data_IF_280044342562
#
_entry.id   IF_280044342562
#
_cell.length_a   1.000
_cell.length_b   1.000
_cell.length_c   1.000
_cell.angle_alpha   90.00
_cell.angle_beta   90.00
_cell.angle_gamma   90.00
#
_symmetry.space_group_name_H-M   'P 1'
#
loop_
_entity.id
_entity.type
_entity.pdbx_description
1 polymer ?
#
# COMPACT_ATOMS: atom_id res chain seq x y z
N UNK A 1 -10.05 10.59 19.73
CA UNK A 1 -9.42 9.48 20.00
C UNK A 1 -10.21 8.53 21.16
N UNK A 2 -11.10 8.72 22.11
CA UNK A 2 -11.47 7.85 22.79
C UNK A 2 -12.91 7.27 22.00
N UNK A 3 -13.49 8.22 20.53
CA UNK A 3 -14.57 7.66 19.72
C UNK A 3 -14.14 6.19 19.35
N UNK A 4 -12.90 5.71 18.61
CA UNK A 4 -13.01 4.46 17.54
C UNK A 4 -12.51 3.00 18.49
N UNK A 5 -12.03 3.57 20.31
CA UNK A 5 -11.99 2.90 20.99
C UNK A 5 -10.02 1.89 21.10
N UNK A 6 -9.19 2.82 20.63
CA UNK A 6 -7.95 2.67 20.69
C UNK A 6 -7.32 2.72 21.72
N UNK A 7 -7.68 3.20 23.18
CA UNK A 7 -7.07 3.10 24.05
C UNK A 7 -6.21 1.79 24.66
N UNK A 8 -7.07 0.37 24.58
CA UNK A 8 -6.29 -0.90 24.76
C UNK A 8 -5.29 -0.86 23.94
N UNK A 9 -5.21 -0.35 22.80
CA UNK A 9 -3.91 -0.49 21.78
C UNK A 9 -2.97 -0.02 21.75
N UNK A 10 -2.66 1.42 22.91
CA UNK A 10 -1.67 2.15 22.65
C UNK A 10 -0.17 2.00 22.80
N UNK A 11 0.21 1.15 23.74
CA UNK A 11 1.41 0.42 23.54
C UNK A 11 1.30 -0.63 22.51
N UNK A 12 0.20 -1.16 22.12
CA UNK A 12 0.73 -2.53 21.48
C UNK A 12 1.58 -2.08 20.03
N UNK A 13 2.16 -2.69 19.49
CA UNK A 13 3.30 -2.79 18.25
C UNK A 13 2.03 -2.93 17.29
N UNK A 14 2.31 -2.70 16.09
CA UNK A 14 1.36 -2.55 15.02
C UNK A 14 1.51 -4.51 14.14
N UNK A 15 2.87 -4.15 14.16
CA UNK A 15 3.19 -5.64 13.63
C UNK A 15 3.26 -5.74 12.36
N UNK A 16 3.55 -7.05 11.68
CA UNK A 16 3.40 -7.57 9.78
C UNK A 16 1.77 -8.14 10.14
N UNK A 17 1.34 -7.69 9.06
CA UNK A 17 0.00 -8.02 9.13
C UNK A 17 0.17 -9.71 8.25
N UNK A 18 -0.94 -10.63 9.45
CA UNK A 18 -0.98 -11.86 9.74
C UNK A 18 -0.09 -12.68 9.99
N UNK A 19 0.80 -11.70 10.53
CA UNK A 19 2.17 -12.80 11.67
C UNK A 19 2.35 -12.01 13.22
N UNK A 20 2.13 -10.77 13.23
CA UNK A 20 2.50 -9.98 14.59
C UNK A 20 1.91 -9.41 14.37
N UNK A 21 1.87 -8.61 16.26
CA UNK A 21 1.16 -7.39 16.47
C UNK A 21 -0.53 -7.04 16.16
N UNK A 22 -1.24 -6.52 15.55
CA UNK A 22 -2.69 -5.80 15.86
C UNK A 22 -3.51 -7.11 14.92
N UNK A 23 -4.14 -7.20 15.37
CA UNK A 23 -5.50 -8.07 14.51
C UNK A 23 -5.87 -7.13 13.11
N UNK A 24 -6.23 -7.93 12.05
CA UNK A 24 -7.11 -7.36 10.82
C UNK A 24 -7.68 -6.10 11.29
N UNK A 25 -8.69 -6.40 12.22
CA UNK A 25 -9.81 -5.53 12.66
C UNK A 25 -8.75 -4.37 13.27
N UNK A 26 -8.46 -4.60 14.19
CA UNK A 26 -7.68 -3.51 15.03
C UNK A 26 -6.80 -2.28 14.00
N UNK A 27 -6.11 -3.11 13.18
CA UNK A 27 -4.73 -2.31 12.39
C UNK A 27 -5.78 -1.55 11.64
N UNK A 28 -7.39 -2.10 11.29
CA UNK A 28 -8.23 -1.07 10.19
C UNK A 28 -9.00 0.03 10.79
N UNK A 29 -9.09 -0.41 12.09
CA UNK A 29 -9.61 0.64 13.10
C UNK A 29 -8.69 1.89 12.97
N UNK A 30 -7.06 1.22 13.54
CA UNK A 30 -6.28 2.39 13.46
C UNK A 30 -6.08 3.38 12.09
N UNK A 31 -5.76 2.61 11.36
CA UNK A 31 -5.63 2.76 9.93
C UNK A 31 -6.60 4.47 9.31
N UNK A 32 -7.67 3.80 10.16
CA UNK A 32 -9.03 5.09 10.08
C UNK A 32 -9.12 5.83 10.85
N UNK A 33 -8.44 5.73 12.14
CA UNK A 33 -8.31 6.97 13.14
C UNK A 33 -7.07 7.50 12.92
N UNK A 34 -5.93 7.40 12.22
CA UNK A 34 -5.03 8.11 11.73
C UNK A 34 -5.53 9.30 10.48
N UNK A 35 -6.26 9.01 9.54
CA UNK A 35 -7.16 9.41 8.39
C UNK A 35 -7.80 9.88 9.46
N UNK A 36 -8.84 9.87 10.29
CA UNK A 36 -9.98 11.07 10.96
C UNK A 36 -8.76 11.94 11.73
N UNK A 37 -7.62 11.74 12.01
CA UNK A 37 -6.72 12.57 12.82
C UNK A 37 -6.32 13.76 11.75
N UNK A 38 -5.92 13.35 11.18
CA UNK A 38 -5.20 14.34 10.14
C UNK A 38 -6.32 15.55 9.35
N UNK A 39 -7.47 15.31 10.40
CA UNK A 39 -8.72 16.30 9.90
C UNK A 39 -8.78 16.58 8.44
N UNK A 40 -8.80 15.56 7.40
CA UNK A 40 -9.09 15.74 6.12
C UNK A 40 -10.25 16.18 5.56
N UNK A 41 -10.18 17.50 4.59
CA UNK A 41 -11.28 18.02 3.82
C UNK A 41 -12.48 16.96 3.27
N UNK A 42 -11.84 15.57 2.31
CA UNK A 42 -12.35 14.95 1.29
C UNK A 42 -12.05 13.74 2.18
N UNK A 43 -12.93 12.69 2.43
CA UNK A 43 -12.25 11.13 3.09
C UNK A 43 -13.10 9.94 2.01
N UNK A 44 -12.22 9.31 1.19
CA UNK A 44 -12.99 8.73 0.78
C UNK A 44 -12.56 7.08 0.93
N UNK A 45 -13.47 6.74 1.33
CA UNK A 45 -13.75 5.22 1.89
C UNK A 45 -13.96 3.92 1.20
N UNK A 46 -13.62 3.09 0.39
CA UNK A 46 -13.52 1.69 0.07
C UNK A 46 -13.98 0.96 1.12
N UNK A 47 -15.02 0.16 1.30
CA UNK A 47 -15.79 -0.54 1.85
C UNK A 47 -15.19 -0.59 3.36
N UNK A 48 -15.27 0.45 4.41
CA UNK A 48 -14.88 1.12 5.64
C UNK A 48 -15.24 0.00 6.89
N UNK A 49 -16.27 -0.72 6.78
CA UNK A 49 -16.64 -1.75 7.57
C UNK A 49 -16.18 -3.53 7.00
N UNK A 50 -16.04 -3.70 6.14
CA UNK A 50 -15.60 -5.03 5.71
C UNK A 50 -14.39 -5.59 6.19
N UNK A 51 -15.06 -6.93 6.87
CA UNK A 51 -13.66 -6.85 7.95
C UNK A 51 -13.47 -6.25 9.51
N UNK A 52 -14.42 -6.00 9.83
CA UNK A 52 -14.94 -5.37 11.04
C UNK A 52 -16.13 -5.96 11.92
N UNK A 53 -16.03 -6.34 13.18
CA UNK A 53 -17.08 -6.95 13.79
C UNK A 53 -18.70 -5.75 13.87
N UNK A 54 -19.54 -6.51 13.52
CA UNK A 54 -20.92 -5.20 13.85
C UNK A 54 -20.52 -4.02 14.61
N UNK A 55 -20.27 -4.07 15.53
CA UNK A 55 -20.20 -3.01 16.88
C UNK A 55 -18.57 -2.18 16.58
N UNK A 56 -18.09 -2.88 16.34
CA UNK A 56 -16.69 -1.69 15.50
C UNK A 56 -17.01 -0.85 14.45
N UNK A 57 -17.89 -1.78 13.38
CA UNK A 57 -18.42 -0.73 12.56
C UNK A 57 -18.93 0.15 12.61
N UNK A 58 -20.30 -0.18 13.75
CA UNK A 58 -20.84 0.98 14.22
C UNK A 58 -20.21 2.34 15.11
N UNK A 59 -19.20 1.79 15.75
CA UNK A 59 -18.66 2.68 16.08
C UNK A 59 -17.47 3.58 15.44
N UNK A 60 -16.80 2.94 14.32
CA UNK A 60 -15.96 3.75 13.53
C UNK A 60 -17.26 4.41 12.53
N UNK A 61 -17.88 3.88 12.01
CA UNK A 61 -19.20 4.89 11.20
C UNK A 61 -20.21 6.03 12.25
N UNK A 62 -20.09 5.95 13.17
CA UNK A 62 -20.55 6.80 14.25
C UNK A 62 -19.62 8.31 14.36
N UNK A 63 -17.92 7.62 14.35
CA UNK A 63 -17.03 8.72 14.44
C UNK A 63 -16.73 9.28 13.11
N UNK A 64 -16.92 9.00 11.94
CA UNK A 64 -17.26 9.08 10.49
C UNK A 64 -18.10 10.70 10.61
N UNK A 65 -19.49 9.88 11.11
CA UNK A 65 -20.47 10.67 11.10
C UNK A 65 -20.51 12.22 11.81
N UNK A 66 -19.52 12.09 13.35
CA UNK A 66 -19.39 13.26 14.54
C UNK A 66 -18.28 13.81 13.38
N UNK A 67 -17.35 13.57 12.53
CA UNK A 67 -16.74 14.61 12.39
C UNK A 67 -16.79 14.75 11.02
N UNK A 68 -18.04 13.94 10.35
CA UNK A 68 -18.84 14.97 9.13
C UNK A 68 -19.48 15.95 9.76
N UNK A 69 -20.47 15.72 10.84
CA UNK A 69 -21.21 16.58 11.28
C UNK A 69 -20.35 18.09 11.94
N UNK A 70 -18.53 18.20 11.56
CA UNK A 70 -17.98 19.12 12.30
C UNK A 70 -18.00 20.29 11.06
N UNK A 71 -18.59 20.01 10.07
CA UNK A 71 -18.88 20.61 8.59
C UNK A 71 -17.86 21.03 7.69
N UNK A 72 -16.85 20.22 7.74
CA UNK A 72 -15.04 19.83 7.25
C UNK A 72 -14.61 19.19 5.90
N UNK A 73 -15.48 17.89 6.61
CA UNK A 73 -15.72 16.98 5.62
C UNK A 73 -16.62 16.72 4.46
N UNK A 74 -16.17 17.25 3.93
CA UNK A 74 -17.23 17.69 2.52
C UNK A 74 -17.85 15.74 2.20
N UNK A 75 -18.91 15.58 2.70
CA UNK A 75 -19.98 15.28 2.15
C UNK A 75 -20.01 16.04 0.81
N UNK A 76 -19.43 15.97 -0.48
CA UNK A 76 -19.89 17.39 -1.79
C UNK A 76 -21.71 17.30 -0.85
N UNK A 77 -21.00 19.08 -0.82
CA UNK A 77 -22.57 19.53 -0.25
C UNK A 77 -23.52 19.21 -1.01
N UNK A 78 -24.48 18.65 -1.02
CA UNK A 78 -25.91 17.88 -2.06
C UNK A 78 -25.76 16.45 -2.40
N UNK A 79 -24.87 15.87 -2.51
CA UNK A 79 -24.38 14.34 -2.71
C UNK A 79 -25.65 13.82 -1.43
N UNK A 80 -26.27 13.02 -1.96
CA UNK A 80 -27.14 11.81 -1.41
C UNK A 80 -26.51 11.20 -0.33
N UNK A 81 -26.51 10.93 0.58
CA UNK A 81 -26.27 10.01 1.62
C UNK A 81 -26.31 8.40 1.30
N UNK A 82 -25.80 7.26 1.23
CA UNK A 82 -26.17 6.20 1.35
C UNK A 82 -27.10 5.79 2.19
N UNK A 83 -27.76 4.89 1.35
CA UNK A 83 -28.96 4.48 2.29
C UNK A 83 -28.69 2.86 3.58
N UNK A 84 -29.20 2.96 3.87
CA UNK A 84 -28.65 1.24 4.78
C UNK A 84 -29.06 0.27 3.83
N UNK A 85 -27.96 -0.63 3.72
CA UNK A 85 -28.19 -1.94 2.89
C UNK A 85 -28.24 -1.54 1.25
N UNK A 86 -28.03 -0.55 1.12
CA UNK A 86 -27.61 0.25 -0.60
C UNK A 86 -26.36 -0.38 -0.94
N UNK A 87 -26.01 -1.00 -2.19
CA UNK A 87 -24.53 -1.06 -2.33
C UNK A 87 -23.61 0.15 -2.82
N UNK A 88 -22.52 -0.06 -1.95
CA UNK A 88 -21.92 1.25 -2.30
C UNK A 88 -20.92 1.14 -3.44
N UNK A 89 -20.95 0.51 -4.57
CA UNK A 89 -20.81 0.54 -5.75
C UNK A 89 -21.58 1.10 -6.28
N UNK A 90 -23.10 1.08 -6.49
CA UNK A 90 -23.76 1.66 -7.20
C UNK A 90 -24.13 2.92 -6.83
N UNK A 91 -24.42 2.86 -5.12
CA UNK A 91 -24.22 4.56 -4.68
C UNK A 91 -23.14 5.41 -5.73
N UNK A 92 -21.90 4.91 -5.44
CA UNK A 92 -20.79 5.84 -5.86
C UNK A 92 -20.89 6.05 -7.76
N UNK A 93 -21.30 5.21 -7.88
CA UNK A 93 -21.39 5.03 -9.86
C UNK A 93 -23.03 6.30 -10.20
N UNK A 94 -23.79 6.15 -9.40
CA UNK A 94 -24.72 7.10 -9.23
C UNK A 94 -24.67 9.10 -8.83
N UNK A 95 -23.68 8.47 -7.74
CA UNK A 95 -23.44 10.04 -6.96
C UNK A 95 -22.05 10.66 -7.86
N UNK A 96 -21.51 9.83 -8.75
CA UNK A 96 -20.30 10.64 -9.46
C UNK A 96 -20.47 10.08 -10.81
N UNK A 97 -22.10 10.32 -11.18
CA UNK A 97 -22.85 10.78 -12.77
C UNK A 97 -22.44 11.78 -13.09
N UNK A 98 -22.27 12.13 -14.23
CA UNK A 98 -22.75 13.49 -15.19
C UNK A 98 -23.68 14.40 -14.85
N UNK A 99 -24.98 13.50 -14.62
CA UNK A 99 -25.93 14.15 -14.25
C UNK A 99 -25.83 15.17 -12.73
N UNK A 100 -25.64 14.22 -12.12
CA UNK A 100 -25.24 14.75 -10.40
C UNK A 100 -24.56 15.81 -10.19
N UNK A 101 -23.03 15.69 -11.14
CA UNK A 101 -22.11 16.66 -11.59
C UNK A 101 -22.79 18.22 -11.67
N UNK A 102 -23.95 18.17 -12.49
CA UNK A 102 -24.36 19.03 -12.94
C UNK A 102 -25.41 19.46 -12.39
N UNK A 103 -26.20 18.69 -11.59
CA UNK A 103 -26.83 19.41 -10.81
C UNK A 103 -26.59 19.75 -9.46
N UNK A 104 -25.09 19.58 -8.97
CA UNK A 104 -24.54 20.22 -7.58
C UNK A 104 -23.53 21.05 -8.62
N UNK A 105 -23.32 21.77 -9.31
CA UNK A 105 -22.37 22.79 -10.53
C UNK A 105 -21.35 22.30 -9.99
N UNK A 106 -20.55 20.74 -9.73
CA UNK A 106 -18.95 20.89 -9.49
C UNK A 106 -18.70 19.32 -10.25
N UNK A 107 -17.41 19.76 -11.16
CA UNK A 107 -17.01 19.11 -11.11
C UNK A 107 -15.89 18.31 -10.75
N UNK A 108 -16.26 16.92 -10.76
CA UNK A 108 -15.08 16.08 -9.75
C UNK A 108 -13.65 15.54 -10.23
N UNK A 109 -13.26 15.61 -11.40
CA UNK A 109 -12.41 15.60 -12.21
C UNK A 109 -11.36 16.94 -11.66
N UNK A 110 -12.13 18.20 -12.21
CA UNK A 110 -11.06 19.23 -11.82
C UNK A 110 -10.92 19.34 -9.98
N UNK A 111 -11.83 18.81 -8.95
CA UNK A 111 -12.25 18.57 -8.17
C UNK A 111 -10.74 17.99 -7.34
N UNK A 112 -10.99 17.22 -7.86
CA UNK A 112 -9.99 15.78 -7.63
C UNK A 112 -8.03 16.24 -8.33
N UNK A 113 -8.18 17.31 -9.09
CA UNK A 113 -6.52 17.45 -9.82
C UNK A 113 -6.07 18.83 -8.93
N UNK A 114 -7.45 19.29 -7.96
CA UNK A 114 -6.72 20.60 -7.45
C UNK A 114 -6.60 20.13 -5.97
N UNK A 115 -7.11 18.61 -5.41
CA UNK A 115 -6.69 18.24 -4.16
C UNK A 115 -5.37 17.86 -3.64
N UNK A 116 -5.30 18.22 -2.61
CA UNK A 116 -3.74 17.76 -1.85
C UNK A 116 -3.56 16.37 -2.16
N UNK A 117 -4.29 15.21 -2.39
CA UNK A 117 -4.34 14.11 -2.84
C UNK A 117 -3.75 13.88 -3.93
N UNK A 118 -3.95 14.18 -5.28
CA UNK A 118 -3.71 14.48 -6.60
C UNK A 118 -1.86 15.15 -6.58
N UNK A 119 -1.66 16.08 -5.40
CA UNK A 119 -0.58 16.53 -5.66
C UNK A 119 0.24 15.74 -5.07
N UNK A 120 -0.08 15.05 -4.20
CA UNK A 120 0.80 13.81 -3.13
C UNK A 120 0.78 12.86 -4.22
N UNK A 121 0.18 12.43 -4.86
CA UNK A 121 0.44 11.70 -6.09
C UNK A 121 1.19 11.76 -7.08
N UNK A 122 0.93 13.21 -7.28
CA UNK A 122 2.23 13.93 -8.40
C UNK A 122 3.52 13.89 -8.28
N UNK A 123 3.43 14.11 -6.78
CA UNK A 123 4.91 14.50 -6.06
C UNK A 123 5.72 12.79 -5.85
N UNK A 124 5.09 12.10 -6.97
CA UNK A 124 6.02 10.81 -6.75
C UNK A 124 6.88 10.71 -5.48
N UNK A 125 6.40 10.62 -4.41
CA UNK A 125 6.79 10.11 -2.91
C UNK A 125 6.72 8.63 -2.44
N UNK A 126 6.06 7.50 -4.02
CA UNK A 126 6.10 6.45 -4.56
C UNK A 126 7.00 6.28 -5.97
N UNK A 127 7.64 7.04 -6.08
CA UNK A 127 8.60 6.59 -7.61
C UNK A 127 9.11 5.10 -7.29
N UNK A 128 8.86 4.40 -8.42
CA UNK A 128 9.54 3.16 -8.79
C UNK A 128 11.18 2.89 -8.90
N UNK A 129 12.01 4.41 -9.03
CA UNK A 129 13.12 4.31 -8.91
C UNK A 129 13.92 4.14 -7.77
N UNK A 130 14.01 5.40 -6.79
CA UNK A 130 13.68 5.24 -5.38
C UNK A 130 14.17 3.85 -4.83
N UNK A 131 12.52 3.29 -5.25
CA UNK A 131 12.44 1.23 -4.60
C UNK A 131 13.36 1.08 -5.42
N UNK A 132 13.16 0.68 -6.35
CA UNK A 132 14.36 -0.20 -7.08
C UNK A 132 15.67 0.04 -6.60
N UNK A 133 16.36 1.40 -7.13
CA UNK A 133 17.39 1.59 -6.57
C UNK A 133 18.24 1.05 -4.81
N UNK A 134 17.12 1.45 -3.49
CA UNK A 134 17.41 0.92 -2.53
C UNK A 134 17.09 -0.56 -2.49
N UNK A 135 16.41 -1.27 -2.90
CA UNK A 135 16.17 -2.76 -3.01
C UNK A 135 17.71 -3.20 -3.90
N UNK A 136 17.97 -2.77 -5.01
CA UNK A 136 19.40 -3.39 -5.79
C UNK A 136 20.32 -3.13 -4.70
N UNK A 137 20.20 -2.53 -4.14
CA UNK A 137 21.82 -1.96 -2.82
C UNK A 137 21.19 -2.91 -1.35
N UNK A 138 20.49 -3.47 -0.94
CA UNK A 138 20.05 -4.53 -0.51
C UNK A 138 20.34 -5.63 -0.66
N UNK A 139 20.36 -6.54 -2.28
CA UNK A 139 20.60 -7.01 -2.73
C UNK A 139 21.84 -7.76 -3.36
N UNK A 140 22.47 -6.67 -3.53
CA UNK A 140 23.62 -7.15 -3.78
C UNK A 140 24.87 -7.59 -2.93
N UNK A 141 24.54 -7.55 -1.79
CA UNK A 141 25.72 -8.14 -0.53
C UNK A 141 25.11 -9.68 -0.22
N UNK A 142 23.87 -9.66 -0.07
CA UNK A 142 23.15 -11.11 -0.44
C UNK A 142 23.32 -12.21 -1.18
N UNK A 143 23.57 -11.64 -2.68
CA UNK A 143 24.07 -12.46 -4.06
C UNK A 143 25.50 -12.58 -3.83
N UNK A 144 26.21 -11.63 -3.26
CA UNK A 144 27.35 -12.27 -3.23
C UNK A 144 27.75 -12.86 -2.18
N UNK A 145 27.00 -12.98 -1.06
CA UNK A 145 27.58 -14.08 -0.14
C UNK A 145 27.26 -15.53 -0.64
N UNK A 146 25.78 -15.27 -0.96
CA UNK A 146 25.60 -16.48 -1.72
C UNK A 146 26.18 -17.12 -3.05
N UNK A 147 26.31 -16.30 -3.67
CA UNK A 147 27.14 -16.77 -4.38
C UNK A 147 28.51 -17.28 -4.32
N UNK A 148 29.40 -16.44 -3.22
CA UNK A 148 30.57 -17.34 -2.59
C UNK A 148 29.97 -18.50 -1.30
N UNK A 149 29.13 -18.63 -0.89
CA UNK A 149 28.61 -20.18 -0.38
C UNK A 149 28.25 -20.90 -0.93
N UNK A 150 27.49 -21.04 -2.81
CA UNK A 150 26.96 -22.27 -3.44
C UNK A 150 28.48 -22.05 -4.07
N UNK A 151 29.10 -21.15 -4.32
CA UNK A 151 30.14 -21.00 -5.13
C UNK A 151 31.34 -22.14 -5.01
N UNK A 152 31.81 -21.70 -3.57
CA UNK A 152 32.72 -22.47 -2.79
C UNK A 152 32.14 -24.32 -2.68
N UNK A 153 30.82 -24.45 -2.81
CA UNK A 153 30.45 -25.91 -2.40
C UNK A 153 30.32 -26.84 -4.24
N UNK A 154 29.71 -25.79 -5.09
CA UNK A 154 29.80 -26.72 -6.08
C UNK A 154 30.87 -26.51 -6.84
N UNK A 155 31.57 -25.66 -6.75
CA UNK A 155 33.11 -25.94 -7.44
C UNK A 155 34.13 -26.91 -6.60
N UNK A 156 33.77 -27.18 -5.47
CA UNK A 156 34.40 -28.11 -4.79
C UNK A 156 33.79 -29.90 -5.38
N UNK A 157 32.11 -29.45 -5.66
CA UNK A 157 31.70 -31.03 -6.12
C UNK A 157 32.02 -31.22 -7.57
N UNK A 158 32.07 -30.25 -8.53
CA UNK A 158 32.37 -30.84 -9.94
C UNK A 158 34.27 -31.57 -10.02
N UNK A 159 34.65 -31.20 -8.78
CA UNK A 159 36.32 -31.30 -9.23
C UNK A 159 37.06 -30.65 -9.79
N UNK A 160 36.75 -29.31 -10.19
CA UNK A 160 37.68 -28.82 -10.76
C UNK A 160 38.82 -28.51 -10.30
N UNK A 161 39.95 -27.85 -11.23
CA UNK A 161 41.39 -27.50 -10.93
C UNK A 161 41.58 -27.01 -9.82
N UNK A 162 42.09 -27.22 -8.71
CA UNK A 162 42.30 -26.15 -7.96
C UNK A 162 43.26 -25.37 -7.73
N UNK A 163 43.16 -24.21 -8.71
CA UNK A 163 44.08 -23.31 -8.80
C UNK A 163 42.95 -21.92 -8.96
N UNK A 164 43.94 -20.77 -7.86
CA UNK A 164 42.78 -20.23 -7.76
C UNK A 164 42.69 -18.96 -8.71
N UNK A 165 43.42 -18.93 -9.82
CA UNK A 165 42.74 -18.05 -11.02
C UNK A 165 41.74 -18.34 -11.37
N UNK A 166 41.21 -19.46 -11.96
CA UNK A 166 39.94 -20.41 -12.37
C UNK A 166 39.03 -20.25 -11.53
N UNK A 167 38.93 -20.38 -10.01
CA UNK A 167 38.17 -20.11 -9.10
C UNK A 167 38.02 -18.63 -9.14
N UNK A 168 38.16 -18.03 -9.32
CA UNK A 168 38.45 -16.68 -9.11
C UNK A 168 37.67 -16.07 -10.47
N UNK A 169 37.69 -16.96 -11.59
CA UNK A 169 37.32 -16.29 -13.05
C UNK A 169 35.64 -16.89 -12.97
N UNK A 170 35.81 -18.33 -12.05
CA UNK A 170 34.45 -18.75 -11.61
C UNK A 170 33.54 -18.42 -10.75
N UNK A 171 34.12 -17.41 -9.80
CA UNK A 171 33.36 -16.78 -8.34
C UNK A 171 32.78 -15.52 -9.30
N UNK A 172 33.43 -15.18 -10.13
CA UNK A 172 33.11 -14.21 -11.09
C UNK A 172 31.97 -14.10 -12.07
N UNK A 173 32.02 -14.98 -12.75
CA UNK A 173 30.85 -15.69 -13.73
C UNK A 173 29.70 -15.79 -12.98
N UNK A 174 29.53 -16.74 -12.16
CA UNK A 174 28.77 -16.94 -10.82
C UNK A 174 28.12 -15.91 -10.37
N UNK A 175 28.48 -14.74 -10.07
CA UNK A 175 28.30 -13.42 -9.33
C UNK A 175 27.33 -12.72 -10.32
N UNK A 176 27.63 -12.98 -11.35
CA UNK A 176 27.28 -11.85 -12.09
C UNK A 176 25.47 -12.93 -13.38
N UNK A 177 26.18 -13.82 -12.91
CA UNK A 177 24.78 -14.65 -13.54
C UNK A 177 23.61 -14.62 -12.62
N UNK A 178 23.59 -14.72 -11.34
CA UNK A 178 22.77 -14.93 -10.48
C UNK A 178 22.45 -13.35 -9.98
N UNK A 179 23.10 -12.62 -10.43
CA UNK A 179 22.79 -11.33 -10.35
C UNK A 179 21.52 -10.66 -11.48
N UNK A 180 21.88 -11.43 -12.80
CA UNK A 180 21.34 -11.16 -13.61
C UNK A 180 20.02 -11.92 -13.40
N UNK A 181 19.94 -12.80 -12.95
CA UNK A 181 18.81 -14.10 -12.82
C UNK A 181 17.83 -13.02 -11.98
N UNK A 182 18.33 -12.56 -10.25
CA UNK A 182 17.72 -11.70 -9.80
C UNK A 182 17.20 -10.53 -10.39
N UNK A 183 17.65 -9.60 -10.79
CA UNK A 183 16.75 -8.57 -11.39
C UNK A 183 16.15 -8.81 -12.62
N UNK A 184 16.92 -9.65 -13.54
CA UNK A 184 15.55 -10.56 -14.28
C UNK A 184 13.85 -10.56 -14.14
N UNK A 185 14.21 -11.35 -12.50
CA UNK A 185 13.02 -11.79 -11.73
C UNK A 185 12.55 -10.98 -11.14
N UNK A 186 12.85 -9.45 -10.48
CA UNK A 186 12.63 -8.43 -10.40
C UNK A 186 11.65 -7.32 -11.42
N UNK A 187 12.12 -7.48 -12.52
CA UNK A 187 12.28 -7.29 -13.72
C UNK A 187 10.31 -7.55 -14.19
N UNK A 188 10.12 -8.37 -13.93
CA UNK A 188 9.02 -9.59 -14.67
C UNK A 188 7.68 -9.02 -13.83
N UNK A 189 8.54 -9.29 -12.20
CA UNK A 189 7.19 -9.45 -11.11
C UNK A 189 6.56 -7.86 -11.05
N UNK A 190 7.59 -7.10 -11.15
CA UNK A 190 7.15 -5.19 -10.95
C UNK A 190 6.20 -4.68 -12.09
N UNK A 191 6.42 -5.33 -13.58
CA UNK A 191 5.63 -5.53 -14.43
C UNK A 191 3.94 -5.99 -14.61
N UNK A 192 4.30 -7.48 -14.07
CA UNK A 192 2.60 -7.71 -13.42
C UNK A 192 1.58 -7.04 -12.26
N UNK A 193 2.50 -6.32 -11.78
CA UNK A 193 1.97 -5.61 -10.56
C UNK A 193 1.30 -4.20 -11.38
N UNK A 194 2.34 -3.21 -12.12
CA UNK A 194 1.86 -2.19 -12.86
C UNK A 194 0.51 -2.69 -14.29
N UNK A 195 0.41 -3.51 -14.54
CA UNK A 195 -0.72 -4.24 -15.52
C UNK A 195 -2.23 -4.80 -14.73
N UNK A 196 -2.26 -4.38 -13.61
CA UNK A 196 -3.13 -5.33 -12.53
C UNK A 196 -3.55 -4.01 -12.33
N UNK A 197 -3.19 -2.66 -12.12
CA UNK A 197 -3.77 -1.39 -12.07
C UNK A 197 -3.90 -0.71 -13.15
N UNK A 198 -4.57 -0.89 -14.38
CA UNK A 198 -5.31 -0.11 -15.78
C UNK A 198 -6.79 -1.37 -15.89
#
# INVERSE_FOLDING_TARGET
MELVELSPLRQELVGLPGVSGLSTEQRKRLTIAVVLVANPSIIFMDEPTSGLDARAAAIVMRTVRNTMDTGRTVSVDGVPKIKDGYNPATWMLEVTSSVQEKTLGVDFAALYKNSELCREKAAEMYSPLPYAFAQALIEIPYVLAQAMLCGVIVYASIGFQSTATKFLWYQFFMFFTLLYYTFYGYGTSFQGLLFQGQ
#
